data_IF_351303706927
#
_entry.id   IF_351303706927
#
_cell.length_a   1.000
_cell.length_b   1.000
_cell.length_c   1.000
_cell.angle_alpha   90.00
_cell.angle_beta   90.00
_cell.angle_gamma   90.00
#
_symmetry.space_group_name_H-M   'P 1'
#
loop_
_entity.id
_entity.type
_entity.pdbx_description
1 polymer ?
#
# COMPACT_ATOMS: atom_id res chain seq x y z
N UNK A 1 -6.48 -63.11 -49.14
CA UNK A 1 -4.62 -63.23 -48.73
C UNK A 1 -3.98 -62.14 -49.19
N UNK A 2 -2.92 -62.31 -48.33
CA UNK A 2 -1.05 -61.34 -48.35
C UNK A 2 -1.50 -60.67 -49.42
N UNK A 3 0.08 -59.43 -49.38
CA UNK A 3 0.39 -58.58 -48.52
C UNK A 3 0.69 -57.31 -49.40
N UNK A 4 0.85 -56.58 -48.64
CA UNK A 4 1.77 -55.46 -49.01
C UNK A 4 3.01 -55.23 -49.64
N UNK A 5 3.50 -54.73 -50.44
CA UNK A 5 4.38 -53.52 -49.27
C UNK A 5 4.23 -51.64 -50.67
N UNK A 6 3.65 -50.74 -49.83
CA UNK A 6 3.90 -49.66 -50.72
C UNK A 6 5.16 -48.59 -50.97
N UNK A 7 4.83 -47.72 -51.85
CA UNK A 7 6.40 -46.91 -52.42
C UNK A 7 5.24 -45.33 -52.05
N UNK A 8 6.51 -44.70 -51.75
CA UNK A 8 6.87 -43.37 -51.89
C UNK A 8 5.41 -42.50 -51.04
N UNK A 9 6.32 -41.81 -50.41
CA UNK A 9 5.80 -39.98 -50.47
C UNK A 9 6.62 -39.45 -49.36
N UNK A 10 6.96 -38.57 -50.35
CA UNK A 10 8.04 -37.42 -49.46
C UNK A 10 7.53 -36.81 -48.71
N UNK A 11 8.20 -35.82 -47.77
CA UNK A 11 7.78 -35.19 -46.50
C UNK A 11 9.08 -33.93 -46.42
N UNK A 12 8.46 -32.71 -46.88
CA UNK A 12 9.50 -31.69 -46.77
C UNK A 12 9.76 -31.12 -44.99
N UNK A 13 10.71 -30.93 -44.68
CA UNK A 13 10.92 -30.59 -43.48
C UNK A 13 10.13 -28.90 -42.96
N UNK A 14 9.56 -29.58 -41.61
CA UNK A 14 9.06 -28.42 -41.04
C UNK A 14 10.06 -27.55 -40.31
N UNK A 15 9.78 -26.24 -40.38
CA UNK A 15 10.55 -25.28 -39.18
C UNK A 15 9.93 -25.38 -38.01
N UNK A 16 10.73 -25.47 -37.21
CA UNK A 16 9.93 -24.91 -35.76
C UNK A 16 11.83 -24.28 -35.17
N UNK A 17 11.06 -23.17 -34.66
CA UNK A 17 11.73 -21.90 -33.97
C UNK A 17 12.58 -22.14 -33.07
N UNK A 18 13.88 -21.54 -33.07
CA UNK A 18 15.26 -22.27 -31.48
C UNK A 18 14.35 -21.18 -30.16
N UNK A 19 14.66 -21.67 -29.27
CA UNK A 19 14.17 -21.33 -27.63
C UNK A 19 14.95 -20.24 -27.33
N UNK A 20 14.23 -18.80 -26.99
CA UNK A 20 15.23 -17.73 -27.13
C UNK A 20 15.59 -17.70 -24.82
N UNK A 21 16.56 -18.54 -24.64
CA UNK A 21 17.12 -18.63 -23.23
C UNK A 21 18.58 -19.12 -23.38
N UNK A 22 19.38 -18.08 -23.18
CA UNK A 22 20.81 -18.66 -23.15
C UNK A 22 20.44 -19.14 -21.55
N UNK A 23 21.50 -20.32 -21.71
CA UNK A 23 22.12 -20.66 -20.54
C UNK A 23 23.27 -19.76 -19.51
N UNK A 24 23.22 -19.20 -18.90
CA UNK A 24 23.66 -18.64 -18.30
C UNK A 24 24.46 -19.55 -17.13
N UNK A 25 25.41 -20.09 -17.20
CA UNK A 25 26.31 -20.82 -16.35
C UNK A 25 26.49 -19.92 -15.46
N UNK A 26 26.72 -20.11 -14.13
CA UNK A 26 27.53 -19.45 -13.31
C UNK A 26 28.67 -20.24 -13.34
N UNK A 27 29.62 -19.36 -12.90
CA UNK A 27 31.11 -19.69 -13.29
C UNK A 27 31.32 -20.35 -11.51
N UNK A 28 31.53 -22.32 -12.09
CA UNK A 28 31.52 -23.23 -10.72
C UNK A 28 32.88 -22.44 -10.06
N UNK A 29 33.36 -22.55 -8.84
CA UNK A 29 34.53 -22.03 -8.21
C UNK A 29 35.53 -23.37 -8.00
N UNK A 30 36.12 -23.89 -8.16
CA UNK A 30 36.90 -25.17 -8.18
C UNK A 30 36.92 -26.24 -8.52
N UNK A 31 37.68 -26.81 -8.98
CA UNK A 31 37.86 -28.03 -10.18
C UNK A 31 37.41 -29.26 -9.72
N UNK A 32 36.30 -30.28 -10.61
CA UNK A 32 36.50 -31.47 -10.83
C UNK A 32 35.42 -32.12 -9.97
N UNK A 33 35.38 -31.40 -8.82
CA UNK A 33 34.70 -32.14 -7.68
C UNK A 33 33.42 -30.77 -7.45
N UNK A 34 31.74 -31.26 -7.63
CA UNK A 34 30.67 -30.68 -7.60
C UNK A 34 30.29 -29.94 -6.61
N UNK A 35 29.30 -29.14 -6.30
CA UNK A 35 28.67 -28.08 -5.42
C UNK A 35 28.88 -28.27 -3.82
N UNK A 36 29.48 -27.46 -3.56
CA UNK A 36 29.86 -27.46 -2.19
C UNK A 36 29.55 -26.83 -1.36
N UNK A 37 28.22 -26.54 -0.59
CA UNK A 37 27.42 -25.23 0.13
C UNK A 37 28.00 -24.80 1.67
N UNK A 38 28.56 -25.76 2.15
CA UNK A 38 29.44 -25.04 2.91
C UNK A 38 30.59 -24.34 2.71
N UNK A 39 31.41 -24.59 1.97
CA UNK A 39 32.22 -23.19 1.33
C UNK A 39 31.87 -22.20 1.00
N UNK A 40 30.72 -22.46 -0.21
CA UNK A 40 29.85 -21.46 -0.76
C UNK A 40 29.46 -20.10 0.08
N UNK A 41 28.64 -21.07 1.26
CA UNK A 41 28.00 -20.23 2.43
C UNK A 41 29.47 -19.04 2.74
N UNK A 42 30.59 -20.05 3.36
CA UNK A 42 31.67 -19.03 4.29
C UNK A 42 32.30 -18.39 3.22
N UNK A 43 32.46 -18.45 2.27
CA UNK A 43 32.92 -17.26 0.89
C UNK A 43 32.18 -16.42 0.71
N UNK A 44 30.73 -16.49 1.01
CA UNK A 44 29.42 -15.56 0.92
C UNK A 44 29.47 -14.77 2.06
N UNK A 45 29.45 -15.27 3.31
CA UNK A 45 29.62 -14.63 4.83
C UNK A 45 30.74 -13.98 4.62
N UNK A 46 31.82 -14.18 4.22
CA UNK A 46 33.07 -13.36 4.30
C UNK A 46 33.06 -11.70 3.22
N UNK A 47 32.21 -12.49 2.02
CA UNK A 47 32.00 -11.05 0.83
C UNK A 47 31.01 -10.10 1.37
N UNK A 48 29.97 -10.87 2.24
CA UNK A 48 29.16 -10.21 2.93
C UNK A 48 30.11 -8.92 3.76
N UNK A 49 31.05 -9.81 4.73
CA UNK A 49 31.40 -8.74 5.79
C UNK A 49 32.56 -7.75 5.26
N UNK A 50 33.13 -8.52 4.51
CA UNK A 50 34.46 -7.45 3.34
C UNK A 50 33.50 -6.39 2.42
N UNK A 51 32.08 -6.33 2.00
CA UNK A 51 30.97 -5.31 1.28
C UNK A 51 30.97 -4.33 2.19
N UNK A 52 30.67 -4.28 3.57
CA UNK A 52 30.43 -3.50 4.41
C UNK A 52 31.28 -2.07 4.83
N UNK A 53 31.47 -1.34 3.84
CA UNK A 53 31.90 0.17 3.97
C UNK A 53 30.64 0.60 4.30
N UNK A 54 30.51 1.33 5.45
CA UNK A 54 29.45 2.07 5.95
C UNK A 54 29.25 3.33 4.51
N UNK A 55 28.28 3.28 3.79
CA UNK A 55 27.72 3.90 2.67
C UNK A 55 27.53 5.51 3.38
N UNK A 56 27.26 5.37 4.69
CA UNK A 56 26.80 6.80 5.09
C UNK A 56 27.72 7.39 5.99
N UNK A 57 27.85 8.45 6.24
CA UNK A 57 28.85 9.08 7.09
C UNK A 57 28.41 9.04 8.35
N UNK A 58 29.09 9.26 9.33
CA UNK A 58 28.70 9.34 10.78
C UNK A 58 28.02 10.73 10.74
N UNK A 59 28.59 11.99 10.09
CA UNK A 59 28.43 13.10 10.53
C UNK A 59 26.77 13.28 9.28
N UNK A 60 26.74 12.57 8.80
CA UNK A 60 25.14 12.53 7.81
C UNK A 60 24.29 11.72 9.14
N UNK A 61 24.56 10.75 9.63
CA UNK A 61 23.70 10.09 10.63
C UNK A 61 23.15 11.37 11.86
N UNK A 62 24.14 12.03 12.09
CA UNK A 62 23.82 12.91 13.57
C UNK A 62 22.69 14.29 12.87
N UNK A 63 22.98 14.35 11.51
CA UNK A 63 21.99 15.12 10.81
C UNK A 63 20.78 14.48 10.84
N UNK A 64 20.57 13.38 10.47
CA UNK A 64 19.43 12.54 10.41
C UNK A 64 18.67 12.43 11.42
N UNK A 65 19.28 12.76 12.68
CA UNK A 65 18.81 12.22 13.83
C UNK A 65 18.62 13.80 14.73
N UNK A 66 19.08 14.65 14.39
CA UNK A 66 18.66 16.20 14.87
C UNK A 66 17.27 16.35 13.83
N UNK A 67 16.62 16.22 12.50
CA UNK A 67 15.25 16.04 12.26
C UNK A 67 14.48 14.98 12.60
N UNK A 68 14.84 13.97 12.90
CA UNK A 68 14.39 13.16 13.61
C UNK A 68 13.81 13.63 14.85
N UNK A 69 14.99 14.92 15.84
CA UNK A 69 14.59 15.24 16.95
C UNK A 69 13.28 15.97 17.17
N UNK A 70 13.25 16.62 15.33
CA UNK A 70 12.12 18.00 14.91
C UNK A 70 11.25 17.35 14.67
N UNK A 71 10.69 15.31 14.75
CA UNK A 71 9.54 15.12 14.42
C UNK A 71 9.21 14.67 13.18
N UNK A 72 10.44 14.95 12.26
CA UNK A 72 10.44 14.77 10.73
C UNK A 72 10.25 13.13 10.20
N UNK A 73 9.07 13.22 9.34
CA UNK A 73 9.16 11.54 9.36
C UNK A 73 10.13 11.13 8.30
N UNK A 74 11.01 9.77 8.47
CA UNK A 74 11.80 9.01 7.69
C UNK A 74 11.63 9.80 6.16
N UNK A 75 10.35 9.79 5.46
CA UNK A 75 10.20 9.94 4.27
C UNK A 75 10.34 11.42 4.09
N UNK A 76 9.78 12.28 4.71
CA UNK A 76 10.17 13.91 4.20
C UNK A 76 11.63 14.29 4.84
N UNK A 77 12.33 13.63 5.41
CA UNK A 77 14.12 13.12 5.25
C UNK A 77 14.44 13.13 4.03
N UNK A 78 14.22 11.78 3.66
CA UNK A 78 14.31 11.23 2.59
C UNK A 78 14.05 12.23 1.54
N UNK A 79 12.89 12.95 1.15
CA UNK A 79 12.87 13.76 0.12
C UNK A 79 13.05 14.59 0.09
N UNK A 80 13.62 15.68 1.37
CA UNK A 80 14.08 16.86 1.76
C UNK A 80 15.53 16.91 1.14
N UNK A 81 16.36 15.62 1.64
CA UNK A 81 17.67 15.38 0.96
C UNK A 81 17.96 15.30 -0.42
N UNK A 82 17.06 14.75 -0.83
CA UNK A 82 16.91 14.53 -2.29
C UNK A 82 16.33 16.06 -2.93
N UNK A 83 15.83 16.82 -2.44
CA UNK A 83 15.80 18.34 -2.81
C UNK A 83 16.24 19.27 -2.93
N UNK A 84 17.77 19.04 -1.52
CA UNK A 84 18.69 19.74 -1.41
C UNK A 84 19.79 19.36 -2.06
N UNK A 85 19.97 18.55 -2.77
CA UNK A 85 20.84 17.68 -3.88
C UNK A 85 21.57 16.84 -2.74
N UNK A 86 21.50 16.43 -1.81
CA UNK A 86 22.51 16.47 -1.17
C UNK A 86 22.31 14.46 -1.03
N UNK A 87 23.80 13.86 -0.89
CA UNK A 87 23.65 12.51 -0.83
C UNK A 87 22.34 11.44 -0.52
N UNK A 88 21.43 11.45 -1.08
CA UNK A 88 19.78 10.40 -0.66
C UNK A 88 20.22 9.59 0.31
N UNK A 89 19.30 9.53 0.95
CA UNK A 89 19.18 8.04 2.25
C UNK A 89 18.17 8.13 2.15
N UNK A 90 17.45 6.48 1.60
CA UNK A 90 16.33 5.99 1.33
C UNK A 90 15.37 5.95 2.70
N UNK A 91 14.52 6.46 2.99
CA UNK A 91 13.31 5.90 3.85
C UNK A 91 13.44 4.97 4.69
N UNK A 92 13.74 3.53 3.42
CA UNK A 92 13.87 2.24 4.48
C UNK A 92 15.29 2.10 5.27
N UNK A 93 15.86 2.81 4.89
CA UNK A 93 17.54 2.85 5.84
C UNK A 93 17.36 3.52 7.02
N UNK A 94 16.50 4.85 6.83
CA UNK A 94 16.09 5.35 8.16
C UNK A 94 15.22 4.80 8.85
N UNK A 95 14.42 4.14 8.86
CA UNK A 95 13.76 3.22 9.08
C UNK A 95 14.74 1.94 10.48
N UNK A 96 15.63 1.10 9.29
CA UNK A 96 16.62 0.29 9.85
C UNK A 96 17.17 0.57 10.86
N UNK A 97 17.55 1.95 10.78
CA UNK A 97 18.64 2.71 11.71
C UNK A 97 17.51 2.43 13.36
N UNK A 98 16.69 3.42 12.71
CA UNK A 98 15.56 3.65 13.75
C UNK A 98 15.07 2.30 14.42
N UNK A 99 15.08 1.06 13.79
CA UNK A 99 14.78 0.32 14.47
C UNK A 99 15.84 -0.60 15.25
N UNK A 100 17.12 -0.26 14.52
CA UNK A 100 18.49 -0.90 15.53
C UNK A 100 18.64 -0.14 16.66
N UNK A 101 18.82 1.57 16.72
CA UNK A 101 18.30 2.31 17.81
C UNK A 101 17.26 1.40 18.86
N UNK A 102 16.04 1.39 18.82
CA UNK A 102 15.48 0.89 19.28
C UNK A 102 15.75 -0.62 19.74
N UNK A 103 16.45 -1.40 19.14
CA UNK A 103 17.07 -2.66 19.69
C UNK A 103 17.47 -2.72 20.65
N UNK A 104 18.67 -1.18 20.74
CA UNK A 104 20.18 -0.74 21.47
C UNK A 104 19.25 0.09 23.30
N UNK A 105 18.44 0.33 23.00
CA UNK A 105 17.10 0.78 24.27
C UNK A 105 17.04 2.58 23.54
N UNK A 106 17.84 2.95 22.42
CA UNK A 106 17.82 4.24 22.00
C UNK A 106 15.84 4.62 21.66
N UNK A 107 15.94 6.21 21.79
CA UNK A 107 14.78 6.83 21.96
C UNK A 107 14.22 7.53 20.41
N UNK A 108 15.01 7.21 19.23
CA UNK A 108 14.81 7.72 18.31
C UNK A 108 13.25 7.74 17.38
N UNK A 109 12.71 5.98 17.67
CA UNK A 109 11.60 5.91 17.52
C UNK A 109 10.11 6.37 18.41
N UNK A 110 10.65 7.16 19.27
CA UNK A 110 9.28 8.11 19.93
C UNK A 110 9.28 9.14 19.55
N UNK A 111 10.19 9.80 18.34
CA UNK A 111 9.74 10.69 17.52
C UNK A 111 8.81 10.64 15.99
N UNK A 112 8.50 9.23 15.93
CA UNK A 112 7.85 8.41 15.20
C UNK A 112 6.19 9.48 14.92
N UNK A 113 5.60 9.73 14.08
CA UNK A 113 4.05 9.48 14.39
C UNK A 113 3.08 8.78 14.31
N UNK A 114 3.51 7.57 14.46
CA UNK A 114 2.95 6.50 14.57
C UNK A 114 3.41 5.33 15.36
N UNK A 115 3.06 5.86 17.21
CA UNK A 115 3.65 5.15 18.52
C UNK A 115 2.61 3.85 18.63
N UNK A 116 1.47 3.81 17.92
CA UNK A 116 0.36 2.39 18.32
C UNK A 116 1.41 1.47 18.03
N UNK A 117 1.04 0.23 18.74
CA UNK A 117 1.26 -1.07 18.33
C UNK A 117 0.05 -1.35 16.98
N UNK A 118 0.84 -1.75 16.10
CA UNK A 118 0.20 -2.37 14.84
C UNK A 118 -1.58 -3.59 15.21
N UNK A 119 -2.32 -3.54 15.79
CA UNK A 119 -3.31 -4.19 16.02
C UNK A 119 -3.62 -4.88 14.87
N UNK A 120 -3.69 -6.47 15.04
CA UNK A 120 -4.22 -7.12 13.74
C UNK A 120 -5.97 -6.97 14.37
N UNK A 121 -6.53 -6.50 12.76
CA UNK A 121 -7.59 -6.01 12.60
C UNK A 121 -8.43 -7.82 12.53
N UNK A 122 -9.07 -8.51 13.35
CA UNK A 122 -9.67 -8.89 13.48
C UNK A 122 -11.13 -8.79 13.03
N UNK A 123 -11.76 -9.09 11.83
CA UNK A 123 -12.88 -8.40 10.82
C UNK A 123 -14.03 -9.08 12.17
N UNK A 124 -14.61 -8.16 12.70
CA UNK A 124 -15.92 -7.78 13.20
C UNK A 124 -17.07 -8.24 12.14
N UNK A 125 -18.21 -9.12 12.50
CA UNK A 125 -18.58 -9.26 12.11
C UNK A 125 -19.97 -8.25 11.50
N UNK A 126 -20.19 -7.96 10.00
CA UNK A 126 -21.07 -6.76 9.71
C UNK A 126 -22.51 -7.23 10.03
N UNK A 127 -23.02 -6.40 11.28
CA UNK A 127 -24.41 -6.67 11.61
C UNK A 127 -25.57 -6.00 11.13
N UNK A 128 -24.91 -4.53 10.31
CA UNK A 128 -26.07 -3.64 9.67
C UNK A 128 -26.66 -4.16 8.55
N UNK A 129 -26.47 -4.89 7.65
CA UNK A 129 -26.71 -5.57 6.62
C UNK A 129 -26.74 -4.45 5.54
N UNK A 130 -26.08 -4.95 4.12
CA UNK A 130 -26.77 -3.59 3.20
C UNK A 130 -27.63 -3.14 3.29
N UNK A 131 -28.18 -1.70 2.46
CA UNK A 131 -29.63 -1.24 2.71
C UNK A 131 -29.94 -1.85 0.98
N UNK A 132 -30.70 -2.09 0.99
CA UNK A 132 -31.33 -3.05 -0.20
C UNK A 132 -31.85 -2.02 -1.02
N UNK A 133 -31.98 -1.96 -2.46
CA UNK A 133 -32.35 -1.22 -3.40
C UNK A 133 -30.77 -0.18 -3.32
N UNK A 134 -29.87 0.15 -2.86
CA UNK A 134 -28.99 1.59 -2.68
C UNK A 134 -28.77 1.21 -4.52
N UNK A 135 -28.38 2.25 -4.93
CA UNK A 135 -27.66 2.94 -6.12
C UNK A 135 -26.61 3.30 -5.93
N UNK A 136 -25.49 2.54 -6.38
CA UNK A 136 -24.37 3.03 -6.21
C UNK A 136 -24.14 4.61 -6.66
N UNK A 137 -22.71 5.34 -6.09
CA UNK A 137 -22.61 6.85 -6.30
C UNK A 137 -22.20 6.93 -7.69
N UNK A 138 -21.67 6.03 -8.26
CA UNK A 138 -20.92 5.76 -9.28
C UNK A 138 -22.35 5.66 -10.48
N UNK A 139 -23.55 5.02 -9.99
CA UNK A 139 -24.78 4.97 -11.09
C UNK A 139 -26.01 6.29 -10.85
N UNK A 140 -25.03 7.28 -10.72
CA UNK A 140 -25.88 9.12 -10.58
C UNK A 140 -25.88 9.34 -12.32
N UNK A 141 -26.89 9.61 -12.64
CA UNK A 141 -27.22 10.35 -13.94
C UNK A 141 -25.83 11.71 -13.63
N UNK A 142 -25.06 11.89 -15.10
CA UNK A 142 -24.19 12.37 -15.44
C UNK A 142 -24.92 14.13 -14.86
N UNK A 143 -25.80 14.46 -15.28
CA UNK A 143 -26.53 16.00 -14.74
C UNK A 143 -26.72 15.97 -13.21
N UNK A 144 -26.18 15.60 -12.66
CA UNK A 144 -25.87 15.46 -10.89
C UNK A 144 -24.73 15.77 -10.89
N UNK A 145 -23.43 15.72 -11.55
CA UNK A 145 -22.22 15.91 -11.66
C UNK A 145 -22.01 17.42 -11.77
N UNK A 146 -22.57 17.58 -13.26
CA UNK A 146 -22.76 18.78 -13.82
C UNK A 146 -23.64 19.94 -12.89
N UNK A 147 -23.96 20.11 -11.73
CA UNK A 147 -24.96 20.82 -11.05
C UNK A 147 -25.48 21.85 -11.33
N UNK A 148 -26.31 21.99 -12.81
CA UNK A 148 -26.82 22.93 -13.24
C UNK A 148 -28.57 22.94 -12.49
N UNK A 149 -28.86 22.04 -11.65
CA UNK A 149 -30.13 22.49 -11.90
C UNK A 149 -30.29 22.23 -10.45
N UNK A 150 -31.50 22.74 -9.68
CA UNK A 150 -32.05 22.23 -8.42
C UNK A 150 -32.66 21.13 -7.96
N UNK A 151 -32.63 20.72 -6.57
CA UNK A 151 -33.53 19.52 -6.52
C UNK A 151 -32.30 18.56 -6.05
N UNK A 152 -31.31 18.08 -6.54
CA UNK A 152 -30.39 16.91 -6.55
C UNK A 152 -29.80 17.07 -4.91
N UNK A 153 -30.50 17.05 -3.98
CA UNK A 153 -30.41 16.92 -2.22
C UNK A 153 -29.50 15.73 -1.90
N UNK A 154 -28.37 15.91 -0.78
CA UNK A 154 -27.61 14.97 -0.26
C UNK A 154 -28.08 15.09 1.57
N UNK A 155 -28.41 13.78 1.95
CA UNK A 155 -28.68 13.51 3.19
C UNK A 155 -27.87 12.72 4.08
N UNK A 156 -27.04 13.39 4.75
CA UNK A 156 -26.63 13.00 5.48
C UNK A 156 -26.89 12.86 7.23
N UNK A 157 -26.31 11.81 7.75
CA UNK A 157 -26.78 11.64 9.42
C UNK A 157 -25.87 11.55 10.56
N UNK A 158 -25.97 13.10 10.93
CA UNK A 158 -24.36 13.07 12.18
C UNK A 158 -24.81 12.54 13.76
N UNK A 159 -24.17 11.23 14.21
CA UNK A 159 -23.93 10.83 15.27
C UNK A 159 -23.22 11.48 16.28
N UNK A 160 -24.36 11.64 17.09
CA UNK A 160 -23.28 12.04 18.25
C UNK A 160 -22.58 11.04 19.40
N UNK A 161 -21.99 11.08 20.40
CA UNK A 161 -21.23 10.62 21.57
C UNK A 161 -21.90 9.90 22.10
N UNK A 162 -21.65 8.57 22.08
CA UNK A 162 -22.96 6.92 22.68
C UNK A 162 -23.76 6.82 21.88
N UNK A 163 -24.10 7.62 20.91
CA UNK A 163 -25.30 7.27 19.98
C UNK A 163 -26.56 7.53 20.84
N UNK A 164 -26.74 8.66 21.45
CA UNK A 164 -27.39 9.16 22.44
C UNK A 164 -28.26 10.49 21.65
N UNK A 165 -27.92 10.80 20.30
CA UNK A 165 -28.17 12.16 19.73
C UNK A 165 -28.01 11.85 18.67
N UNK A 166 -28.83 12.41 17.20
CA UNK A 166 -28.26 12.71 16.16
C UNK A 166 -28.67 13.83 15.30
N UNK A 167 -27.82 14.63 14.81
CA UNK A 167 -28.20 15.69 13.43
C UNK A 167 -28.84 15.02 11.78
N UNK A 168 -29.70 15.38 11.45
CA UNK A 168 -29.85 14.82 10.05
C UNK A 168 -29.73 16.88 9.22
N UNK A 169 -28.96 16.47 8.48
CA UNK A 169 -28.60 17.59 7.87
C UNK A 169 -29.24 16.88 5.95
N UNK A 170 -29.43 17.69 5.44
CA UNK A 170 -29.91 18.08 4.07
C UNK A 170 -29.10 18.91 3.27
N UNK A 171 -28.78 18.65 1.96
CA UNK A 171 -27.95 19.88 1.22
C UNK A 171 -28.19 20.01 0.22
N UNK A 172 -28.39 20.64 -0.82
CA UNK A 172 -29.10 20.88 -1.97
C UNK A 172 -27.48 21.20 -2.88
N UNK A 173 -27.16 20.26 -3.73
CA UNK A 173 -25.63 20.22 -4.70
C UNK A 173 -25.38 21.52 -5.43
N UNK A 174 -26.23 22.28 -5.69
CA UNK A 174 -26.13 23.40 -6.25
C UNK A 174 -25.87 25.05 -5.75
N UNK A 175 -26.90 25.33 -5.62
CA UNK A 175 -27.03 26.31 -4.79
C UNK A 175 -26.67 26.01 -2.83
N UNK A 176 -26.06 24.90 -2.41
CA UNK A 176 -25.80 24.83 -0.92
C UNK A 176 -26.49 24.93 0.00
N UNK A 177 -27.57 25.44 -0.31
CA UNK A 177 -28.72 25.49 0.75
C UNK A 177 -28.56 24.28 1.54
N UNK A 178 -28.03 24.26 3.03
CA UNK A 178 -28.01 23.50 3.86
C UNK A 178 -29.23 23.11 5.03
N UNK A 179 -30.09 22.49 4.78
CA UNK A 179 -31.50 22.47 6.15
C UNK A 179 -31.28 20.98 7.37
N UNK A 180 -30.74 21.65 8.59
CA UNK A 180 -30.14 20.86 9.62
C UNK A 180 -31.50 20.90 10.93
N UNK A 181 -31.53 19.42 11.04
CA UNK A 181 -32.58 19.15 12.49
C UNK A 181 -32.13 18.19 13.10
N UNK A 182 -32.72 18.34 14.72
CA UNK A 182 -32.02 17.67 15.73
C UNK A 182 -32.83 16.45 15.86
N UNK A 183 -32.73 15.01 15.81
CA UNK A 183 -33.48 14.02 16.08
C UNK A 183 -33.00 13.64 17.28
N UNK A 184 -33.82 12.82 17.76
CA UNK A 184 -33.26 11.94 19.64
C UNK A 184 -32.64 10.96 19.33
N UNK A 185 -32.56 10.12 17.65
CA UNK A 185 -32.47 8.81 17.68
C UNK A 185 -32.22 8.60 16.27
N UNK A 186 -31.37 7.47 15.38
CA UNK A 186 -30.47 7.45 14.38
C UNK A 186 -31.74 6.48 13.55
N UNK A 187 -32.99 6.34 14.18
CA UNK A 187 -34.34 5.54 13.63
C UNK A 187 -34.82 6.39 11.95
N UNK A 188 -35.13 5.17 11.34
CA UNK A 188 -35.54 5.44 10.06
C UNK A 188 -37.24 6.80 10.76
N UNK A 189 -37.84 6.01 10.93
CA UNK A 189 -38.85 6.87 11.26
C UNK A 189 -38.71 8.46 11.85
N UNK A 190 -38.22 8.59 12.86
CA UNK A 190 -37.47 9.68 13.08
C UNK A 190 -36.66 10.86 12.46
N UNK A 191 -35.50 9.58 11.45
CA UNK A 191 -35.27 10.51 9.84
C UNK A 191 -36.19 10.86 9.05
N UNK A 192 -37.38 10.51 8.96
CA UNK A 192 -38.27 10.61 7.96
C UNK A 192 -39.31 11.35 8.49
N UNK A 193 -39.70 11.89 9.45
CA UNK A 193 -40.47 12.75 10.34
C UNK A 193 -39.57 14.06 9.96
N UNK A 194 -38.28 14.34 10.67
CA UNK A 194 -37.37 15.57 10.69
C UNK A 194 -37.12 15.93 9.08
N UNK A 195 -37.53 15.25 7.97
CA UNK A 195 -36.95 14.89 6.30
C UNK A 195 -38.44 15.76 6.09
N UNK A 196 -39.29 14.87 5.94
CA UNK A 196 -40.75 14.99 5.49
C UNK A 196 -41.75 15.80 5.97
N UNK A 197 -41.70 16.29 7.47
CA UNK A 197 -42.70 16.98 8.46
C UNK A 197 -43.39 16.04 8.31
#
# INVERSE_FOLDING_TARGET
MRGADGYIHAAYPRTTTPDIYPEKSSPNPSGGKGYRPKQAHKLACHRRQTKNSARITPKRWNFIEQLLGEDWSPEQISLWLEEQNRPAVSHEWIYQYILRDKRHGGNLHTHLRCQKKRKKRYGAHERRGQLPNSVSIEERPAIVACRERLGDWELDTIIGKGHKQAIVSLTERTSRLSLISKVRTKGADEVEEAVLG
#
